data_IF_510750047244
#
_entry.id   IF_510750047244
#
_cell.length_a   1.000
_cell.length_b   1.000
_cell.length_c   1.000
_cell.angle_alpha   90.00
_cell.angle_beta   90.00
_cell.angle_gamma   90.00
#
_symmetry.space_group_name_H-M   'P 1'
#
loop_
_entity.id
_entity.type
_entity.pdbx_description
1 polymer ?
#
# COMPACT_ATOMS: atom_id res chain seq x y z
N UNK A 1 -7.07 9.80 12.64
CA UNK A 1 -7.06 10.21 11.47
C UNK A 1 -6.53 8.91 10.60
N UNK A 2 -5.32 7.61 10.72
CA UNK A 2 -4.86 7.46 9.96
C UNK A 2 -5.88 6.35 8.99
N UNK A 3 -6.82 5.82 9.58
CA UNK A 3 -7.66 4.70 8.92
C UNK A 3 -8.08 5.62 7.51
N UNK A 4 -9.33 6.89 7.45
CA UNK A 4 -9.50 7.23 6.57
C UNK A 4 -8.38 8.03 5.37
N UNK A 5 -6.87 8.09 6.01
CA UNK A 5 -6.23 8.25 4.91
C UNK A 5 -5.15 6.83 3.94
N UNK A 6 -5.23 5.92 5.05
CA UNK A 6 -5.09 5.17 4.31
C UNK A 6 -5.63 4.45 3.33
N UNK A 7 -7.22 4.48 3.64
CA UNK A 7 -8.66 4.10 2.74
C UNK A 7 -8.09 5.42 1.42
N UNK A 8 -7.79 6.33 1.71
CA UNK A 8 -8.29 7.58 1.00
C UNK A 8 -6.96 7.35 -0.50
N UNK A 9 -5.69 6.71 0.08
CA UNK A 9 -4.14 6.67 -0.49
C UNK A 9 -4.91 4.83 -1.30
N UNK A 10 -5.43 3.88 -0.95
CA UNK A 10 -5.69 3.02 -1.57
C UNK A 10 -6.87 3.64 -2.51
N UNK A 11 -7.64 4.11 -2.75
CA UNK A 11 -9.30 4.67 -3.35
C UNK A 11 -8.26 5.20 -4.71
N UNK A 12 -7.16 5.93 -4.63
CA UNK A 12 -6.68 6.50 -5.49
C UNK A 12 -5.26 5.92 -6.08
N UNK A 13 -5.09 4.57 -5.69
CA UNK A 13 -3.89 4.18 -6.29
C UNK A 13 -3.80 3.80 -7.83
N UNK A 14 -2.79 4.14 -7.91
CA UNK A 14 -2.40 4.47 -9.74
C UNK A 14 -2.14 3.09 -10.03
N UNK A 15 -3.14 2.72 -11.43
CA UNK A 15 -3.28 1.21 -12.40
C UNK A 15 -2.72 1.41 -13.05
N UNK A 16 -2.00 2.84 -13.40
CA UNK A 16 -1.15 2.50 -15.06
C UNK A 16 0.44 3.36 -15.50
N UNK A 17 0.23 3.72 -13.47
CA UNK A 17 1.92 4.24 -13.63
C UNK A 17 2.90 4.09 -12.95
N UNK A 18 3.79 3.13 -12.96
CA UNK A 18 4.49 2.07 -12.21
C UNK A 18 5.14 2.82 -11.44
N UNK A 19 5.78 4.21 -11.81
CA UNK A 19 6.38 5.00 -10.66
C UNK A 19 5.98 5.30 -9.99
N UNK A 20 4.56 5.83 -9.75
CA UNK A 20 3.87 6.59 -8.53
C UNK A 20 3.09 5.09 -8.02
N UNK A 21 3.02 3.98 -8.10
CA UNK A 21 2.71 3.01 -7.57
C UNK A 21 4.04 2.65 -6.72
N UNK A 22 5.23 2.47 -6.94
CA UNK A 22 6.38 2.52 -6.43
C UNK A 22 6.49 3.98 -5.12
N UNK A 23 6.54 5.15 -6.01
CA UNK A 23 6.17 5.94 -4.54
C UNK A 23 4.96 6.05 -3.56
N UNK A 24 3.49 5.64 -4.19
CA UNK A 24 2.28 4.86 -3.29
C UNK A 24 3.27 3.60 -2.03
N UNK A 25 3.64 2.79 -2.45
CA UNK A 25 4.82 1.69 -1.78
C UNK A 25 5.40 2.36 -0.72
N UNK A 26 6.17 3.40 -0.57
CA UNK A 26 7.24 3.98 -0.07
C UNK A 26 6.02 5.00 1.00
N UNK A 27 5.74 5.80 0.79
CA UNK A 27 4.74 6.32 1.60
C UNK A 27 3.52 5.32 2.59
N UNK A 28 2.78 4.51 1.91
CA UNK A 28 2.39 3.82 2.84
C UNK A 28 3.55 2.60 4.05
N UNK A 29 4.27 2.49 3.33
CA UNK A 29 5.24 2.01 4.80
C UNK A 29 6.19 3.24 6.00
N UNK A 30 5.83 4.07 5.20
CA UNK A 30 6.35 4.99 6.45
C UNK A 30 4.93 5.46 7.13
N UNK A 31 3.71 5.50 6.74
CA UNK A 31 2.53 5.43 7.90
C UNK A 31 2.46 4.10 8.67
N UNK A 32 2.86 2.99 7.93
CA UNK A 32 2.47 1.74 8.76
C UNK A 32 3.43 1.77 10.24
N UNK A 33 4.64 2.57 9.57
CA UNK A 33 5.59 2.29 10.85
C UNK A 33 5.29 3.15 12.06
N UNK A 34 4.23 4.22 11.65
CA UNK A 34 3.59 5.10 12.86
C UNK A 34 1.94 4.82 12.98
N UNK A 35 1.60 3.51 12.37
CA UNK A 35 0.16 3.03 12.62
C UNK A 35 0.04 2.16 14.47
N UNK A 36 -0.73 2.50 15.22
CA UNK A 36 -1.39 1.85 16.05
C UNK A 36 -1.94 0.45 15.47
N UNK A 37 -1.83 -0.48 16.46
CA UNK A 37 -2.33 -1.92 16.36
C UNK A 37 -3.86 -1.75 16.35
N UNK A 38 -4.46 -1.18 17.08
CA UNK A 38 -5.59 -1.36 17.07
C UNK A 38 -6.44 -0.76 15.52
N UNK A 39 -5.47 0.48 15.09
CA UNK A 39 -5.77 1.11 13.84
C UNK A 39 -5.72 0.20 12.38
N UNK A 40 -4.55 -0.43 12.86
CA UNK A 40 -4.05 -1.32 11.67
C UNK A 40 -4.95 -2.25 11.54
N UNK A 41 -5.63 -3.29 12.36
CA UNK A 41 -6.62 -4.26 12.51
C UNK A 41 -7.77 -3.87 11.69
N UNK A 42 -8.33 -2.49 11.27
CA UNK A 42 -9.63 -1.56 10.97
C UNK A 42 -9.20 -1.85 8.94
N UNK A 43 -7.73 -2.01 8.78
CA UNK A 43 -7.24 -1.66 7.20
C UNK A 43 -6.67 -2.89 6.72
N UNK A 44 -5.93 -3.88 7.74
CA UNK A 44 -5.53 -4.48 7.26
C UNK A 44 -6.34 -5.77 6.34
N UNK A 45 -7.34 -5.74 6.06
CA UNK A 45 -7.64 -6.82 4.70
C UNK A 45 -7.68 -5.87 3.13
N UNK A 46 -8.39 -5.22 3.30
CA UNK A 46 -7.95 -4.09 2.15
C UNK A 46 -6.23 -4.04 1.69
N UNK A 47 -5.58 -3.51 2.77
CA UNK A 47 -4.46 -3.48 2.28
C UNK A 47 -3.68 -4.25 1.96
N UNK A 48 -3.94 -5.31 2.71
CA UNK A 48 -3.28 -6.72 2.07
C UNK A 48 -3.50 -7.13 0.75
N UNK A 49 -5.03 -7.18 -0.05
CA UNK A 49 -5.45 -7.46 -1.15
C UNK A 49 -4.76 -6.16 -2.37
N UNK A 50 -4.43 -5.20 -1.82
CA UNK A 50 -4.13 -4.42 -2.71
C UNK A 50 -1.84 -5.12 -3.13
N UNK A 51 -1.41 -5.10 -1.71
CA UNK A 51 -0.16 -5.60 -1.59
C UNK A 51 -0.31 -6.95 -2.72
N UNK A 52 -1.22 -7.71 -2.58
CA UNK A 52 -1.36 -8.55 -3.45
C UNK A 52 -1.05 -8.85 -4.65
N UNK A 53 -2.17 -7.80 -4.64
CA UNK A 53 -2.32 -7.32 -6.60
C UNK A 53 -0.66 -6.73 -6.88
N UNK A 54 -0.07 -6.07 -6.44
CA UNK A 54 1.35 -5.55 -6.76
C UNK A 54 2.06 -6.76 -6.75
N UNK A 55 2.51 -7.19 -6.06
CA UNK A 55 3.16 -8.94 -6.17
C UNK A 55 2.93 -9.78 -7.35
N UNK A 56 1.61 -9.11 -7.83
CA UNK A 56 1.55 -10.16 -8.84
C UNK A 56 0.95 -9.46 -10.08
N UNK A 57 1.57 -7.93 -10.06
CA UNK A 57 2.00 -7.06 -11.29
C UNK A 57 3.30 -7.39 -12.13
N UNK A 58 3.20 -7.39 -13.20
CA UNK A 58 4.53 -8.15 -13.95
C UNK A 58 5.68 -6.78 -14.22
N UNK A 59 5.79 -5.95 -13.43
CA UNK A 59 6.75 -4.81 -13.33
C UNK A 59 7.30 -4.91 -12.14
N UNK A 60 8.70 -5.32 -12.76
CA UNK A 60 9.36 -5.74 -11.55
C UNK A 60 9.58 -5.23 -10.16
N UNK A 61 9.95 -3.57 -10.80
CA UNK A 61 10.28 -2.63 -9.39
C UNK A 61 9.05 -2.18 -8.34
N UNK A 62 7.74 -2.80 -8.94
CA UNK A 62 6.62 -2.59 -8.26
C UNK A 62 6.61 -3.64 -7.24
N UNK A 63 6.27 -5.19 -8.01
CA UNK A 63 6.55 -6.37 -7.16
C UNK A 63 7.39 -6.67 -6.15
N UNK A 64 8.99 -6.28 -6.82
CA UNK A 64 9.62 -6.37 -5.98
C UNK A 64 9.56 -5.36 -4.32
N UNK A 65 9.24 -4.12 -4.71
CA UNK A 65 8.45 -3.05 -3.65
C UNK A 65 7.58 -3.26 -2.61
N UNK A 66 6.69 -4.16 -3.05
CA UNK A 66 5.68 -4.82 -2.40
C UNK A 66 5.76 -6.00 -1.43
N UNK A 67 7.03 -6.73 -1.89
CA UNK A 67 7.67 -7.68 -1.38
C UNK A 67 8.18 -7.26 0.60
N UNK A 68 8.94 -6.07 0.27
CA UNK A 68 9.24 -5.96 1.63
C UNK A 68 8.32 -5.45 2.62
N UNK A 69 7.14 -5.39 2.40
CA UNK A 69 6.15 -5.16 3.52
C UNK A 69 6.11 -6.43 4.33
#
# INVERSE_FOLDING_TARGET
LTQPVILSLLKFWPKTHSPKEVMFLSELEEILNVVDPAEFRKIIKPLFTQLAKCVSLPHFQVAERALYF
#
